data_IF_394187469841
#
_entry.id   IF_394187469841
#
_cell.length_a   1.000
_cell.length_b   1.000
_cell.length_c   1.000
_cell.angle_alpha   90.00
_cell.angle_beta   90.00
_cell.angle_gamma   90.00
#
_symmetry.space_group_name_H-M   'P 1'
#
loop_
_entity.id
_entity.type
_entity.pdbx_description
1 polymer ?
#
# COMPACT_ATOMS: atom_id res chain seq x y z
N UNK A 1 0.44 -15.63 -17.33
CA UNK A 1 0.78 -14.29 -16.67
C UNK A 1 1.79 -14.35 -15.59
N UNK A 2 2.61 -13.59 -15.36
CA UNK A 2 3.74 -13.58 -14.44
C UNK A 2 3.77 -12.12 -13.85
N UNK A 3 4.03 -12.57 -12.20
CA UNK A 3 3.94 -11.25 -11.12
C UNK A 3 4.83 -10.37 -12.33
N UNK A 4 4.84 -9.09 -11.99
CA UNK A 4 6.02 -7.97 -12.70
C UNK A 4 7.15 -7.98 -11.49
N UNK A 5 7.95 -7.64 -12.61
CA UNK A 5 9.25 -7.80 -11.84
C UNK A 5 9.32 -6.50 -10.89
N UNK A 6 9.82 -7.03 -9.83
CA UNK A 6 9.23 -6.62 -8.12
C UNK A 6 10.25 -4.71 -8.47
N UNK A 7 10.93 -4.68 -8.61
CA UNK A 7 11.86 -3.23 -8.51
C UNK A 7 11.43 -2.48 -9.53
N UNK A 8 11.04 -3.15 -10.79
CA UNK A 8 10.10 -2.48 -11.97
C UNK A 8 8.73 -1.96 -11.28
N UNK A 9 8.09 -2.18 -10.55
CA UNK A 9 7.15 -2.09 -10.41
C UNK A 9 6.68 -1.20 -9.11
N UNK A 10 7.86 -1.63 -8.41
CA UNK A 10 7.99 -0.31 -7.06
C UNK A 10 8.10 1.01 -7.13
N UNK A 11 9.26 1.14 -8.46
CA UNK A 11 9.11 2.22 -8.84
C UNK A 11 8.10 3.04 -9.30
N UNK A 12 7.50 2.36 -10.01
CA UNK A 12 6.54 2.90 -10.99
C UNK A 12 4.94 2.95 -9.38
N UNK A 13 4.85 2.60 -8.74
CA UNK A 13 3.82 2.34 -7.34
C UNK A 13 4.02 3.54 -6.50
N UNK A 14 5.67 3.71 -6.32
CA UNK A 14 6.00 4.91 -5.38
C UNK A 14 5.96 5.94 -6.27
N UNK A 15 6.77 5.98 -7.51
CA UNK A 15 6.07 7.42 -8.30
C UNK A 15 4.54 7.67 -8.69
N UNK A 16 3.33 7.40 -8.55
CA UNK A 16 2.16 7.32 -8.64
C UNK A 16 1.62 7.49 -7.50
N UNK A 17 2.23 7.21 -6.17
CA UNK A 17 1.98 7.78 -5.15
C UNK A 17 2.64 9.04 -4.85
N UNK A 18 3.87 9.06 -5.01
CA UNK A 18 4.30 10.72 -4.91
C UNK A 18 3.74 11.77 -6.08
N UNK A 19 2.73 11.35 -7.24
CA UNK A 19 2.15 12.37 -8.05
C UNK A 19 0.62 12.24 -7.73
N UNK A 20 0.65 11.46 -6.56
CA UNK A 20 -1.14 11.45 -6.22
C UNK A 20 -1.61 10.90 -7.41
N UNK A 21 -1.55 10.34 -8.29
CA UNK A 21 -1.99 9.72 -9.06
C UNK A 21 -3.09 8.37 -8.92
N UNK A 22 -4.06 8.76 -8.61
CA UNK A 22 -4.83 7.76 -7.47
C UNK A 22 -5.37 6.45 -8.76
N UNK A 23 -5.75 7.35 -10.11
CA UNK A 23 -6.17 6.37 -11.22
C UNK A 23 -5.25 5.46 -11.83
N UNK A 24 -3.92 5.80 -11.61
CA UNK A 24 -2.73 5.59 -12.31
C UNK A 24 -2.23 3.98 -11.17
N UNK A 25 -2.68 4.50 -10.31
CA UNK A 25 -2.57 3.26 -9.33
C UNK A 25 -3.61 2.31 -9.05
N UNK A 26 -4.85 2.45 -9.09
CA UNK A 26 -5.80 1.72 -9.26
C UNK A 26 -5.96 0.93 -10.42
N UNK A 27 -5.26 0.60 -11.41
CA UNK A 27 -4.80 -0.05 -12.49
C UNK A 27 -4.24 -1.40 -12.52
N UNK A 28 -3.38 -0.91 -10.94
CA UNK A 28 -2.59 -2.37 -10.66
C UNK A 28 -3.95 -3.24 -10.31
N UNK A 29 -5.03 -3.07 -9.98
CA UNK A 29 -5.56 -4.17 -8.97
C UNK A 29 -6.78 -4.62 -9.41
N UNK A 30 -7.17 -6.03 -9.02
CA UNK A 30 -8.53 -6.12 -9.79
C UNK A 30 -9.93 -5.32 -8.97
N UNK A 31 -10.73 -5.90 -9.54
CA UNK A 31 -12.08 -5.15 -9.69
C UNK A 31 -12.73 -5.17 -8.51
N UNK A 32 -12.04 -6.92 -7.90
CA UNK A 32 -12.63 -7.66 -6.79
C UNK A 32 -11.54 -7.33 -5.31
N UNK A 33 -10.40 -6.74 -5.51
CA UNK A 33 -9.18 -6.67 -4.66
C UNK A 33 -10.06 -6.24 -3.17
N UNK A 34 -9.55 -6.79 -2.15
CA UNK A 34 -9.26 -6.86 -0.92
C UNK A 34 -8.13 -5.99 -0.11
N UNK A 35 -8.10 -4.92 0.48
CA UNK A 35 -7.14 -4.17 0.85
C UNK A 35 -7.35 -3.88 2.62
N UNK A 36 -6.15 -4.22 3.17
CA UNK A 36 -6.44 -3.82 4.57
C UNK A 36 -5.48 -3.18 5.00
N UNK A 37 -5.94 -1.96 6.16
CA UNK A 37 -4.92 -1.10 7.01
C UNK A 37 -5.13 -1.08 8.18
N UNK A 38 -4.32 -0.40 9.39
CA UNK A 38 -4.99 -0.03 10.26
C UNK A 38 -5.12 0.94 10.70
N UNK A 39 -4.83 2.12 9.18
CA UNK A 39 -4.91 3.29 9.10
C UNK A 39 -6.59 3.26 8.54
N UNK A 40 -6.91 2.54 7.77
CA UNK A 40 -8.21 2.30 7.41
C UNK A 40 -9.64 2.01 8.73
N UNK A 41 -8.74 1.56 9.39
CA UNK A 41 -9.81 1.63 10.76
C UNK A 41 -9.46 2.92 11.16
N UNK A 42 -8.88 3.59 11.39
CA UNK A 42 -9.11 5.13 11.88
C UNK A 42 -9.67 6.27 11.22
N UNK A 43 -9.56 5.91 9.65
CA UNK A 43 -9.93 7.10 8.12
C UNK A 43 -11.28 6.85 8.60
N UNK A 44 -11.76 5.12 8.33
CA UNK A 44 -13.05 4.83 7.76
C UNK A 44 -13.94 4.05 9.23
N UNK A 45 -13.54 4.04 9.92
CA UNK A 45 -13.86 3.22 11.25
C UNK A 45 -14.21 1.69 10.54
N UNK A 46 -14.41 0.72 11.44
CA UNK A 46 -14.93 -0.51 11.20
C UNK A 46 -13.34 -1.64 11.46
N UNK A 47 -13.88 -2.55 10.60
CA UNK A 47 -12.70 -3.60 10.83
C UNK A 47 -11.30 -3.74 10.02
N UNK A 48 -11.36 -2.49 9.33
CA UNK A 48 -9.68 -1.84 8.61
C UNK A 48 -9.62 -3.27 7.44
N UNK A 49 -11.12 -3.52 6.74
CA UNK A 49 -11.00 -4.13 5.37
C UNK A 49 -11.50 -3.45 4.63
N UNK A 50 -10.54 -2.85 3.06
CA UNK A 50 -11.70 -2.04 2.33
C UNK A 50 -11.99 -3.45 1.07
N UNK A 51 -12.91 -3.81 0.63
CA UNK A 51 -13.42 -4.36 -0.16
C UNK A 51 -14.14 -4.00 -1.18
N UNK A 52 -13.28 -4.19 -2.47
CA UNK A 52 -13.37 -3.81 -3.92
C UNK A 52 -13.08 -2.11 -4.55
N UNK A 53 -12.49 -2.25 -5.55
CA UNK A 53 -11.98 -1.33 -6.38
C UNK A 53 -12.65 -0.22 -6.01
N UNK A 54 -13.74 0.42 -5.53
CA UNK A 54 -14.53 1.28 -5.69
C UNK A 54 -14.60 1.69 -4.64
N UNK A 55 -14.68 0.70 -3.42
CA UNK A 55 -14.57 1.42 -1.97
C UNK A 55 -12.42 1.85 -1.60
N UNK A 56 -11.69 0.75 -2.14
CA UNK A 56 -10.50 1.39 -2.13
C UNK A 56 -10.25 2.80 -2.56
N UNK A 57 -11.03 3.68 -3.96
CA UNK A 57 -10.44 4.41 -4.47
C UNK A 57 -11.10 5.43 -3.38
N UNK A 58 -12.27 5.03 -3.39
CA UNK A 58 -12.91 5.96 -2.18
C UNK A 58 -12.01 6.64 -1.03
N UNK A 59 -11.54 5.22 -0.53
CA UNK A 59 -10.41 5.29 0.64
C UNK A 59 -9.59 5.88 0.79
N UNK A 60 -8.79 5.96 -0.82
CA UNK A 60 -7.49 6.35 -1.09
C UNK A 60 -7.26 8.09 -1.30
N UNK A 61 -8.44 8.17 -1.84
CA UNK A 61 -9.16 9.83 -2.23
C UNK A 61 -9.08 10.41 -0.56
N UNK A 62 -9.97 9.93 0.33
CA UNK A 62 -9.92 10.47 1.59
C UNK A 62 -8.60 10.43 1.91
N UNK A 63 -7.63 9.71 1.93
CA UNK A 63 -6.35 9.66 2.04
C UNK A 63 -5.60 10.67 1.86
N UNK A 64 -5.66 10.90 0.22
CA UNK A 64 -5.15 12.19 -0.04
C UNK A 64 -5.17 13.36 0.01
N UNK A 65 -6.73 13.22 0.06
CA UNK A 65 -7.34 14.76 0.75
C UNK A 65 -6.39 15.03 2.66
N UNK A 66 -6.35 14.31 3.15
CA UNK A 66 -5.73 14.02 4.43
C UNK A 66 -4.62 14.52 4.59
N UNK A 67 -3.92 13.64 3.61
CA UNK A 67 -2.44 13.84 3.51
C UNK A 67 -1.53 14.56 2.31
N UNK A 68 -1.65 15.93 2.36
CA UNK A 68 -1.57 16.80 0.94
C UNK A 68 -0.35 16.49 1.00
N UNK A 69 1.04 16.37 1.77
CA UNK A 69 2.13 16.13 1.50
C UNK A 69 2.52 14.52 1.22
N UNK A 70 1.62 13.87 1.18
CA UNK A 70 1.99 12.49 1.18
C UNK A 70 3.31 12.78 0.07
N UNK A 71 4.29 11.49 0.72
CA UNK A 71 5.55 11.57 -0.01
C UNK A 71 6.11 9.76 0.40
N UNK A 72 6.82 9.18 -0.62
CA UNK A 72 6.84 7.88 -0.13
C UNK A 72 8.48 7.63 -0.51
N UNK A 73 9.42 7.05 0.42
CA UNK A 73 10.41 6.50 -0.49
C UNK A 73 11.00 5.28 -0.49
N UNK A 74 10.75 4.44 -1.36
CA UNK A 74 11.25 3.11 -1.37
C UNK A 74 12.97 2.88 -0.47
N UNK A 75 12.76 1.86 0.56
CA UNK A 75 13.79 1.51 1.46
C UNK A 75 13.91 0.16 0.88
N UNK A 76 13.28 -1.12 0.56
CA UNK A 76 13.73 -2.15 -0.05
C UNK A 76 12.48 -3.36 -0.60
N UNK A 77 12.71 -3.72 -1.30
CA UNK A 77 11.64 -4.90 -2.95
C UNK A 77 11.81 -6.24 -1.97
N UNK A 78 10.36 -7.00 -1.78
CA UNK A 78 11.26 -8.56 -2.03
C UNK A 78 10.16 -8.96 -2.89
N UNK A 79 10.50 -10.24 -3.68
CA UNK A 79 9.71 -10.78 -4.11
C UNK A 79 9.50 -12.13 -3.40
N UNK A 80 8.00 -13.01 -3.69
CA UNK A 80 7.93 -14.10 -3.29
C UNK A 80 7.30 -14.64 -4.20
N UNK A 81 6.37 -16.15 -4.06
CA UNK A 81 5.37 -16.66 -4.93
C UNK A 81 4.14 -15.72 -5.08
N UNK A 82 4.20 -15.39 -6.27
CA UNK A 82 2.73 -14.20 -6.50
C UNK A 82 2.81 -13.41 -5.65
N UNK A 83 4.16 -12.62 -4.99
CA UNK A 83 3.68 -11.87 -3.39
C UNK A 83 5.20 -10.51 -3.72
N UNK A 84 4.49 -9.81 -3.72
CA UNK A 84 5.21 -8.37 -3.46
C UNK A 84 4.79 -7.97 -2.40
N UNK A 85 6.37 -7.44 -1.55
CA UNK A 85 6.87 -6.51 -0.58
C UNK A 85 7.09 -5.37 -1.05
N UNK A 86 6.60 -4.01 -0.41
CA UNK A 86 7.22 -2.73 -0.42
C UNK A 86 7.42 -2.64 0.76
N UNK A 87 9.12 -2.32 1.25
CA UNK A 87 9.34 -1.91 2.61
C UNK A 87 9.16 -0.31 2.26
N UNK A 88 8.24 0.93 2.90
CA UNK A 88 8.86 2.38 2.55
C UNK A 88 8.94 3.22 3.75
N UNK A 89 9.51 4.37 3.24
CA UNK A 89 9.47 5.15 4.53
C UNK A 89 8.08 6.60 3.69
N UNK A 90 7.07 6.61 4.99
CA UNK A 90 5.76 7.73 4.02
C UNK A 90 6.54 8.75 4.83
N UNK A 91 5.77 9.97 4.53
CA UNK A 91 5.94 11.62 4.85
C UNK A 91 6.09 11.82 6.42
N UNK A 92 6.01 10.75 7.18
CA UNK A 92 5.79 11.39 8.75
C UNK A 92 7.39 10.40 9.52
N UNK A 93 8.18 9.79 8.25
CA UNK A 93 9.20 9.12 8.35
C UNK A 93 9.06 7.96 9.05
N UNK A 94 7.73 7.32 8.96
CA UNK A 94 7.20 5.63 9.60
C UNK A 94 7.81 4.63 8.08
N UNK A 95 8.45 3.70 8.81
CA UNK A 95 8.50 2.36 7.69
C UNK A 95 7.69 1.61 7.80
N UNK A 96 6.74 1.45 6.75
CA UNK A 96 5.74 0.92 6.21
C UNK A 96 5.96 -0.90 4.83
N UNK A 97 5.49 -1.30 5.60
CA UNK A 97 5.89 -2.55 4.59
C UNK A 97 3.95 -3.15 3.70
N UNK A 98 4.57 -2.84 2.55
CA UNK A 98 3.02 -3.17 1.70
C UNK A 98 3.43 -4.64 1.41
N UNK A 99 2.36 -5.00 1.06
CA UNK A 99 2.20 -6.98 0.98
C UNK A 99 1.09 -6.57 0.27
N UNK A 100 1.42 -7.01 -1.23
CA UNK A 100 0.59 -7.14 -2.80
C UNK A 100 0.55 -8.61 -3.38
N UNK A 101 -0.37 -9.28 -3.16
CA UNK A 101 -0.59 -10.37 -3.71
C UNK A 101 -1.40 -10.67 -5.21
N UNK A 102 -0.47 -10.83 -6.58
CA UNK A 102 -0.71 -10.97 -7.52
C UNK A 102 -1.86 -12.62 -8.04
N UNK A 103 -2.89 -11.77 -8.82
CA UNK A 103 -3.33 -12.64 -9.96
C UNK A 103 -3.32 -12.79 -11.26
N UNK A 104 -2.21 -13.08 -11.93
CA UNK A 104 -1.10 -12.82 -12.86
C UNK A 104 -0.56 -11.33 -13.09
N UNK A 105 -0.92 -10.37 -13.56
CA UNK A 105 -0.28 -8.75 -13.51
C UNK A 105 -1.13 -7.90 -12.42
N UNK A 106 -2.24 -8.34 -12.23
CA UNK A 106 -3.39 -7.46 -11.09
C UNK A 106 -2.83 -8.02 -9.92
N UNK A 107 -2.93 -7.20 -8.97
CA UNK A 107 -3.21 -7.42 -7.57
C UNK A 107 -4.86 -7.60 -6.76
N UNK A 108 -4.74 -8.53 -5.90
CA UNK A 108 -6.26 -9.11 -5.90
C UNK A 108 -6.41 -9.02 -4.29
N UNK A 109 -5.26 -8.97 -3.94
CA UNK A 109 -5.31 -8.76 -2.29
C UNK A 109 -3.86 -8.01 -1.81
N UNK A 110 -4.67 -6.64 -0.64
CA UNK A 110 -3.13 -6.11 -0.43
C UNK A 110 -3.45 -5.47 0.85
N UNK A 111 -2.13 -5.27 1.79
CA UNK A 111 -2.15 -5.35 3.51
C UNK A 111 -1.11 -4.26 3.48
N UNK A 112 -1.40 -3.37 4.23
CA UNK A 112 -0.51 -2.40 4.56
C UNK A 112 -0.07 -2.49 5.82
N UNK A 113 1.13 -2.82 6.31
CA UNK A 113 1.71 -3.29 7.95
C UNK A 113 2.54 -2.50 8.01
N UNK A 114 2.40 -1.45 9.57
CA UNK A 114 3.18 -0.48 9.71
C UNK A 114 4.15 -0.99 10.75
N UNK A 115 5.36 -0.78 11.18
CA UNK A 115 6.20 -1.04 11.77
C UNK A 115 5.42 -0.52 13.78
N UNK A 116 5.28 -1.78 14.10
CA UNK A 116 5.24 -1.91 15.58
C UNK A 116 6.52 -2.16 16.00
N UNK A 117 6.16 -0.74 17.44
CA UNK A 117 7.29 -0.85 18.22
C UNK A 117 7.48 -2.28 19.31
N UNK A 118 8.41 -2.16 19.51
CA UNK A 118 8.88 -3.07 20.84
C UNK A 118 8.72 -2.76 21.84
N UNK A 119 7.90 -3.16 23.16
CA UNK A 119 7.98 -2.72 24.10
C UNK A 119 9.25 -3.07 24.93
N UNK A 120 10.12 -3.68 24.44
CA UNK A 120 11.31 -4.25 25.87
C UNK A 120 12.40 -3.57 24.78
N UNK A 121 12.48 -2.99 23.81
CA UNK A 121 13.56 -2.31 23.12
C UNK A 121 13.16 -0.65 22.62
N UNK A 122 11.90 -0.66 22.98
CA UNK A 122 11.42 1.35 22.60
C UNK A 122 12.68 2.10 23.32
N UNK A 123 12.76 3.10 22.85
CA UNK A 123 13.75 4.06 23.36
C UNK A 123 12.82 5.21 24.02
N UNK A 124 13.34 5.67 25.30
CA UNK A 124 13.10 6.72 25.82
C UNK A 124 13.64 8.22 25.13
#
# INVERSE_FOLDING_TARGET
>A
MTTPDPHAFATRWCAQWNAHDLEGLLTHFTDDVVFTSPVAIRVLGGDGIVRGKAALRAYWQLGLERIPDLQFEVLDVYGGVDTLVINYRNQAGIRVCEVLTFVGDLISEGHGTYVVEDPHTART
#
